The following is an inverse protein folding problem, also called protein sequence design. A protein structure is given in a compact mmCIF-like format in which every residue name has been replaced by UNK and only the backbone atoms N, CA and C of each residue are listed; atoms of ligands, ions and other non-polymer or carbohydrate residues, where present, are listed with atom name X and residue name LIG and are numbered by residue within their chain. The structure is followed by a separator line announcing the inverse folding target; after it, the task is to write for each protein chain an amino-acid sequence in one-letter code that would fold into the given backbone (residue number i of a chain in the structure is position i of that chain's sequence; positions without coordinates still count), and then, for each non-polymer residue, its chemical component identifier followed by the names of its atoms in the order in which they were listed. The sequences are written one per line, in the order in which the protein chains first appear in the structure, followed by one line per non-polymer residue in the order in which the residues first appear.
data_IF_606267324980
#
_entry.id   IF_606267324980
#
_cell.length_a   1.000
_cell.length_b   1.000
_cell.length_c   1.000
_cell.angle_alpha   90.00
_cell.angle_beta   90.00
_cell.angle_gamma   90.00
#
_symmetry.space_group_name_H-M   'P 1'
#
loop_
_entity.id
_entity.type
_entity.pdbx_description
1 polymer ?
#
# COMPACT_ATOMS: atom_id res chain seq x y z
N UNK A 1 -11.78 8.22 30.67
CA UNK A 1 -13.11 8.22 28.41
C UNK A 1 -13.07 7.41 27.97
N UNK A 2 -13.82 6.39 27.02
CA UNK A 2 -13.52 5.76 25.95
C UNK A 2 -14.26 5.85 25.13
N UNK A 3 -12.95 6.33 23.72
CA UNK A 3 -13.67 6.95 22.22
C UNK A 3 -14.05 5.43 21.70
N UNK A 4 -15.43 5.89 20.73
CA UNK A 4 -16.03 4.90 19.61
C UNK A 4 -14.78 3.64 19.56
N UNK A 5 -14.13 3.50 19.29
CA UNK A 5 -12.97 2.39 19.06
C UNK A 5 -12.43 1.57 19.96
N UNK A 6 -12.73 2.31 21.02
CA UNK A 6 -12.58 0.94 22.18
C UNK A 6 -11.57 1.37 22.93
N UNK A 7 -10.88 2.52 23.11
CA UNK A 7 -9.81 2.61 24.24
C UNK A 7 -9.43 4.23 24.16
N UNK A 8 -8.50 4.69 25.27
CA UNK A 8 -8.80 5.94 25.52
C UNK A 8 -7.85 6.52 24.81
N UNK A 9 -6.89 5.86 23.75
CA UNK A 9 -6.11 7.15 22.86
C UNK A 9 -7.31 7.76 21.88
N UNK A 10 -7.09 9.33 21.78
CA UNK A 10 -7.76 10.15 21.01
C UNK A 10 -7.70 9.28 19.52
N UNK A 11 -7.11 9.06 18.79
CA UNK A 11 -7.05 8.35 17.41
C UNK A 11 -7.10 6.36 17.57
N UNK A 12 -7.99 6.65 16.33
CA UNK A 12 -8.23 4.86 16.07
C UNK A 12 -6.51 4.74 14.79
N UNK A 13 -5.70 4.44 15.50
CA UNK A 13 -4.65 3.57 14.36
C UNK A 13 -4.93 2.22 13.65
N UNK A 14 -4.58 2.60 12.40
CA UNK A 14 -4.70 2.10 11.59
C UNK A 14 -4.67 0.40 12.30
N UNK A 15 -3.54 0.45 12.82
CA UNK A 15 -3.20 -1.37 12.88
C UNK A 15 -4.00 -1.43 14.44
N UNK A 16 -4.66 -0.56 15.13
CA UNK A 16 -5.60 -1.22 16.35
C UNK A 16 -7.11 -1.47 15.94
N UNK A 17 -7.27 -0.51 14.51
CA UNK A 17 -8.55 -0.78 13.85
C UNK A 17 -8.49 -2.37 13.36
N UNK A 18 -7.61 -2.48 12.54
CA UNK A 18 -7.42 -3.80 11.94
C UNK A 18 -7.40 -5.04 13.00
N UNK A 19 -6.53 -4.98 13.63
CA UNK A 19 -6.39 -5.85 15.32
C UNK A 19 -8.17 -6.26 15.77
N UNK A 20 -8.88 -4.98 15.67
CA UNK A 20 -10.41 -4.77 16.09
C UNK A 20 -11.10 -5.98 15.46
N UNK A 21 -10.99 -5.68 14.19
CA UNK A 21 -11.64 -6.04 13.25
C UNK A 21 -11.33 -7.40 12.67
N UNK A 22 -9.98 -7.55 12.13
CA UNK A 22 -9.76 -9.15 12.16
C UNK A 22 -9.04 -10.34 13.23
N UNK A 23 -9.29 -9.38 14.36
CA UNK A 23 -8.13 -10.53 15.61
C UNK A 23 -6.73 -11.02 15.74
N UNK A 24 -6.34 -10.04 14.87
CA UNK A 24 -4.76 -10.19 14.12
C UNK A 24 -3.90 -8.46 13.71
N UNK A 25 -2.95 -8.73 13.51
CA UNK A 25 -2.32 -7.67 12.90
C UNK A 25 -2.11 -8.10 11.36
N UNK A 26 -2.80 -6.69 10.71
CA UNK A 26 -2.61 -7.00 9.39
C UNK A 26 -1.66 -6.29 8.76
N UNK A 27 -0.96 -6.10 7.79
CA UNK A 27 0.21 -5.88 7.01
C UNK A 27 -0.28 -5.57 5.76
N UNK A 28 0.04 -4.42 5.08
CA UNK A 28 0.36 -4.12 3.88
C UNK A 28 1.04 -4.43 2.74
N UNK A 29 1.10 -5.66 1.90
CA UNK A 29 2.50 -5.55 0.79
C UNK A 29 2.13 -4.87 -0.26
N UNK A 30 2.50 -4.70 -0.86
CA UNK A 30 3.09 -3.86 -2.12
C UNK A 30 3.67 -4.84 -3.05
N UNK A 31 2.84 -4.79 -4.32
CA UNK A 31 3.31 -5.65 -5.49
C UNK A 31 3.15 -4.61 -6.64
N UNK A 32 4.28 -4.69 -7.90
CA UNK A 32 4.00 -4.45 -9.05
C UNK A 32 3.66 -5.56 -10.10
N UNK A 33 2.62 -4.97 -10.40
CA UNK A 33 1.68 -6.42 -11.66
C UNK A 33 2.56 -5.63 -13.06
N UNK A 34 3.69 -4.48 -13.34
CA UNK A 34 3.91 -3.96 -14.50
C UNK A 34 3.03 -2.98 -15.55
N UNK A 35 1.58 -3.00 -15.08
CA UNK A 35 1.11 -1.60 -15.36
C UNK A 35 2.25 -0.59 -14.96
N UNK A 36 1.83 0.60 -16.36
CA UNK A 36 2.10 2.12 -15.87
C UNK A 36 0.85 2.77 -15.94
N UNK A 37 0.87 4.14 -15.19
CA UNK A 37 0.10 4.77 -15.22
C UNK A 37 -0.66 5.72 -16.58
N UNK A 38 -1.77 5.83 -17.14
CA UNK A 38 -1.51 6.87 -18.34
C UNK A 38 -1.48 8.33 -18.81
N UNK A 39 -1.62 8.52 -17.32
CA UNK A 39 -0.84 10.12 -17.33
C UNK A 39 0.59 10.28 -17.60
N UNK A 40 1.38 9.23 -17.12
CA UNK A 40 2.98 8.96 -17.92
C UNK A 40 3.38 8.26 -18.74
N UNK A 41 2.19 7.23 -19.21
CA UNK A 41 2.45 6.71 -20.07
C UNK A 41 2.06 7.15 -21.81
N UNK A 42 1.47 9.24 -21.63
CA UNK A 42 0.91 9.92 -22.72
C UNK A 42 -0.25 9.34 -22.77
N UNK A 43 -1.29 8.59 -22.64
CA UNK A 43 -2.28 8.11 -23.56
C UNK A 43 -3.52 8.62 -22.64
N UNK A 44 -3.30 9.44 -21.40
CA UNK A 44 -4.47 10.63 -21.02
C UNK A 44 -3.93 11.34 -20.24
N UNK A 45 -2.66 11.53 -20.68
CA UNK A 45 -1.72 12.68 -19.99
C UNK A 45 -0.50 12.95 -20.36
N UNK A 46 0.34 14.03 -20.07
CA UNK A 46 1.60 13.51 -20.35
C UNK A 46 2.25 14.35 -19.41
N UNK A 47 3.53 13.66 -19.07
CA UNK A 47 4.76 14.42 -17.58
C UNK A 47 4.55 13.47 -16.28
N UNK A 48 3.64 12.67 -16.38
CA UNK A 48 2.69 12.29 -15.11
C UNK A 48 2.20 13.62 -14.31
N UNK A 49 1.68 12.90 -12.51
CA UNK A 49 1.38 14.20 -12.25
C UNK A 49 2.80 14.93 -11.24
N UNK A 50 2.77 16.42 -10.69
CA UNK A 50 3.71 17.11 -9.91
C UNK A 50 3.98 16.37 -8.74
N UNK A 51 3.08 15.61 -8.29
CA UNK A 51 3.63 14.52 -7.11
C UNK A 51 3.83 13.59 -6.68
N UNK A 52 4.23 12.69 -8.04
CA UNK A 52 4.03 11.31 -8.52
C UNK A 52 5.43 10.65 -8.66
N UNK A 53 6.19 10.30 -7.28
CA UNK A 53 6.84 9.43 -7.75
C UNK A 53 7.23 8.23 -7.71
N UNK A 54 6.31 6.90 -8.15
CA UNK A 54 6.08 5.46 -8.25
C UNK A 54 7.61 5.16 -7.49
N UNK A 55 8.54 5.43 -8.22
CA UNK A 55 9.42 4.21 -7.60
C UNK A 55 10.29 4.52 -5.98
N UNK A 56 9.49 6.05 -6.26
CA UNK A 56 9.61 6.17 -3.70
C UNK A 56 8.96 5.15 -3.18
N UNK A 57 7.88 4.60 -3.87
CA UNK A 57 7.28 4.06 -2.65
C UNK A 57 6.56 2.66 -2.96
N UNK A 58 8.12 2.02 -4.23
CA UNK A 58 7.82 0.45 -4.71
C UNK A 58 8.91 -0.19 -3.69
N UNK A 59 8.88 -1.16 -2.67
CA UNK A 59 9.87 -1.79 -1.92
C UNK A 59 10.71 -2.62 -2.77
N UNK A 60 11.79 -3.19 -2.65
CA UNK A 60 13.28 -2.97 -3.74
C UNK A 60 12.37 -4.90 -3.77
N UNK A 61 11.74 -5.71 -3.08
CA UNK A 61 11.18 -6.79 -3.52
C UNK A 61 9.88 -6.81 -4.69
N UNK A 62 9.74 -5.33 -4.88
CA UNK A 62 8.46 -5.86 -5.62
C UNK A 62 9.01 -5.42 -7.42
N UNK A 63 8.84 -6.63 -7.91
CA UNK A 63 9.54 -6.11 -9.27
C UNK A 63 8.54 -6.81 -10.28
N UNK A 64 8.09 -6.12 -11.61
CA UNK A 64 7.48 -6.59 -12.57
C UNK A 64 8.05 -8.36 -13.32
N UNK A 65 9.82 -8.21 -13.05
CA UNK A 65 10.24 -9.78 -13.28
C UNK A 65 10.23 -10.65 -12.75
N UNK A 66 9.09 -10.65 -11.23
CA UNK A 66 9.16 -11.28 -10.30
C UNK A 66 7.32 -11.40 -10.66
N UNK A 67 7.14 -12.93 -10.26
CA UNK A 67 5.55 -13.08 -10.08
C UNK A 67 4.75 -12.22 -9.10
N UNK A 68 3.34 -12.41 -8.75
CA UNK A 68 3.36 -11.98 -8.27
C UNK A 68 2.80 -12.00 -6.52
N UNK A 69 2.74 -13.77 -6.96
CA UNK A 69 3.25 -14.75 -5.42
C UNK A 69 4.36 -14.50 -5.46
N UNK A 70 5.34 -14.54 -5.66
CA UNK A 70 6.74 -14.17 -5.05
C UNK A 70 6.96 -12.58 -4.62
N UNK A 71 6.29 -11.73 -5.46
CA UNK A 71 6.57 -10.44 -4.40
C UNK A 71 5.70 -10.49 -3.10
N UNK A 72 4.41 -11.09 -3.21
CA UNK A 72 3.52 -11.20 -1.69
C UNK A 72 4.45 -12.10 -0.78
N UNK A 73 5.32 -13.05 -1.47
CA UNK A 73 5.87 -14.18 -0.16
C UNK A 73 7.43 -13.43 0.38
N UNK A 74 7.59 -12.42 -0.28
CA UNK A 74 9.07 -11.59 0.13
C UNK A 74 8.62 -10.54 0.88
N UNK A 75 7.25 -9.82 0.54
CA UNK A 75 6.82 -8.78 0.99
C UNK A 75 6.18 -9.03 2.63
N UNK A 76 5.80 -10.18 3.31
CA UNK A 76 5.38 -10.59 4.50
C UNK A 76 6.39 -10.57 5.37
#
# INVERSE_FOLDING_TARGET
MTFPWGHNRRFNSYAQYFIKEFGERVQKVTVDAGFTCPNRDGSKGTGGCTYCNNDAFNPSYCSPSKSIKQQIEEGI
#
